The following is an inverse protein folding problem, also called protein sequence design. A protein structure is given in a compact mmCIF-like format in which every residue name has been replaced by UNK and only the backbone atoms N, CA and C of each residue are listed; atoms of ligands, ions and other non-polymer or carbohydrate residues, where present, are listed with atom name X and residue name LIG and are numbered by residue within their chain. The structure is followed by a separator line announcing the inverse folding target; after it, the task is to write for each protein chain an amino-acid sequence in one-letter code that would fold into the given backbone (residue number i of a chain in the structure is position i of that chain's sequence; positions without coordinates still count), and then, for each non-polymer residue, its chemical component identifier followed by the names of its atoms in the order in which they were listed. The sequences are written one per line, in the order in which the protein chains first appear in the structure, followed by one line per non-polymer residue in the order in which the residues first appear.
data_IF_309211745310
#
_entry.id   IF_309211745310
#
_cell.length_a   1.000
_cell.length_b   1.000
_cell.length_c   1.000
_cell.angle_alpha   90.00
_cell.angle_beta   90.00
_cell.angle_gamma   90.00
#
_symmetry.space_group_name_H-M   'P 1'
#
loop_
_entity.id
_entity.type
_entity.pdbx_description
1 polymer ?
#
# COMPACT_ATOMS: atom_id res chain seq x y z
N UNK A 1 14.46 52.01 -14.60
CA UNK A 1 15.08 50.87 -13.59
C UNK A 1 14.64 49.47 -14.11
N UNK A 2 15.39 48.75 -14.75
CA UNK A 2 15.05 47.15 -14.83
C UNK A 2 15.62 46.00 -13.50
N UNK A 3 14.77 45.16 -13.12
CA UNK A 3 15.76 44.52 -12.17
C UNK A 3 15.86 43.01 -12.57
N UNK A 4 16.68 42.38 -13.64
CA UNK A 4 16.55 41.15 -14.26
C UNK A 4 16.86 40.25 -12.98
N UNK A 5 15.86 39.04 -12.75
CA UNK A 5 15.50 38.53 -12.03
C UNK A 5 16.51 37.12 -12.43
N UNK A 6 17.69 36.61 -12.30
CA UNK A 6 18.43 35.54 -12.51
C UNK A 6 17.43 34.77 -11.57
N UNK A 7 16.79 33.77 -12.64
CA UNK A 7 16.24 32.65 -12.02
C UNK A 7 17.86 31.41 -12.16
N UNK A 8 18.32 31.34 -11.16
CA UNK A 8 19.51 30.01 -10.94
C UNK A 8 18.71 29.07 -11.18
N UNK A 9 19.59 28.37 -12.19
CA UNK A 9 19.14 26.57 -13.16
C UNK A 9 18.94 25.82 -11.36
N UNK A 10 17.88 25.23 -10.64
CA UNK A 10 17.52 24.19 -10.26
C UNK A 10 18.78 23.28 -10.90
N UNK A 11 19.81 23.18 -10.52
CA UNK A 11 20.60 21.53 -11.20
C UNK A 11 20.22 20.65 -9.95
N UNK A 12 19.51 19.43 -10.44
CA UNK A 12 19.41 18.59 -9.31
C UNK A 12 20.78 17.76 -9.63
N UNK A 13 20.74 17.70 -8.08
CA UNK A 13 22.25 17.56 -7.31
C UNK A 13 21.63 16.44 -6.42
N UNK A 14 21.64 15.45 -6.44
CA UNK A 14 21.10 14.19 -5.59
C UNK A 14 22.81 13.75 -6.20
N UNK A 15 24.09 13.83 -4.87
CA UNK A 15 25.45 13.47 -5.32
C UNK A 15 25.24 11.96 -5.67
N UNK A 16 25.51 11.38 -6.54
CA UNK A 16 25.73 9.85 -6.91
C UNK A 16 26.42 9.21 -5.58
N UNK A 17 25.51 8.28 -5.31
CA UNK A 17 25.78 7.17 -4.53
C UNK A 17 27.50 6.78 -4.76
N UNK A 18 28.61 6.92 -4.31
CA UNK A 18 30.00 6.24 -4.67
C UNK A 18 29.37 4.92 -4.29
N UNK A 19 29.66 3.87 -5.61
CA UNK A 19 29.68 2.46 -5.60
C UNK A 19 30.35 2.00 -4.38
N UNK A 20 31.52 2.44 -4.34
CA UNK A 20 32.33 2.15 -3.23
C UNK A 20 32.36 2.39 -1.66
N UNK A 21 31.49 2.72 -1.55
CA UNK A 21 30.43 2.99 -0.44
C UNK A 21 29.51 2.36 0.29
N UNK A 22 29.18 1.34 -0.95
CA UNK A 22 27.45 0.32 -0.74
C UNK A 22 29.06 -0.72 -0.40
N UNK A 23 28.04 -1.80 0.35
CA UNK A 23 28.17 -3.02 1.07
C UNK A 23 28.60 -4.03 -0.02
N UNK A 24 29.82 -4.86 -0.04
CA UNK A 24 29.39 -5.95 -0.66
C UNK A 24 29.21 -7.18 -0.59
N UNK A 25 28.06 -7.56 -1.74
CA UNK A 25 26.71 -8.90 -1.89
C UNK A 25 27.28 -9.47 -2.81
N UNK A 26 26.51 -10.83 -3.06
CA UNK A 26 26.40 -11.53 -4.25
C UNK A 26 25.47 -11.05 -4.81
N UNK A 27 24.92 -10.14 -4.66
CA UNK A 27 24.36 -9.00 -6.18
C UNK A 27 25.07 -7.75 -6.27
N UNK A 28 24.40 -7.26 -7.13
CA UNK A 28 24.52 -5.80 -7.80
C UNK A 28 23.94 -5.42 -7.04
N UNK A 29 24.15 -3.81 -6.33
CA UNK A 29 22.69 -2.81 -6.21
C UNK A 29 22.81 -1.69 -7.41
N UNK A 30 21.59 -1.24 -7.36
CA UNK A 30 20.76 -0.49 -8.58
C UNK A 30 22.17 0.93 -8.33
N UNK A 31 22.03 1.51 -9.71
CA UNK A 31 23.11 2.68 -10.00
C UNK A 31 21.92 3.89 -9.32
N UNK A 32 20.94 4.13 -9.64
CA UNK A 32 20.30 5.54 -9.12
C UNK A 32 19.76 4.75 -7.64
N UNK A 33 20.05 5.54 -6.69
CA UNK A 33 18.91 5.26 -5.54
C UNK A 33 17.25 6.06 -6.19
N UNK A 34 16.63 4.99 -5.27
CA UNK A 34 15.33 5.49 -5.19
C UNK A 34 14.67 6.79 -3.81
N UNK A 35 14.29 7.60 -3.66
CA UNK A 35 13.76 8.26 -2.46
C UNK A 35 12.21 8.11 -2.15
N UNK A 36 12.11 7.37 -1.11
CA UNK A 36 10.70 7.19 -0.51
C UNK A 36 9.90 8.53 -0.46
N UNK A 37 8.88 8.43 -0.19
CA UNK A 37 8.14 9.73 0.35
C UNK A 37 8.03 10.16 1.67
N UNK A 38 8.72 9.49 2.45
CA UNK A 38 9.00 9.74 3.65
C UNK A 38 10.47 10.37 3.93
N UNK A 39 10.97 10.97 2.74
CA UNK A 39 12.45 10.88 2.94
C UNK A 39 13.15 10.36 2.19
N UNK A 40 13.14 8.91 2.79
CA UNK A 40 14.32 8.31 3.36
C UNK A 40 15.08 8.07 1.33
N UNK A 41 16.25 7.96 1.29
CA UNK A 41 16.58 7.55 -0.22
C UNK A 41 17.34 6.13 -0.14
N UNK A 42 16.90 5.48 -0.57
CA UNK A 42 17.75 3.80 -0.48
C UNK A 42 18.15 3.33 -2.11
N UNK A 43 18.90 2.78 -1.71
CA UNK A 43 20.02 1.80 -2.81
C UNK A 43 19.43 0.45 -3.22
N UNK A 44 18.11 -0.25 -4.04
CA UNK A 44 17.73 -1.70 -3.51
C UNK A 44 18.44 -2.34 -4.73
N UNK A 45 18.80 -3.74 -4.46
CA UNK A 45 19.69 -5.18 -4.80
C UNK A 45 19.09 -4.81 -6.81
N UNK A 46 20.18 -4.62 -7.66
CA UNK A 46 19.54 -4.86 -8.76
C UNK A 46 19.60 -6.48 -9.41
N UNK A 47 18.23 -6.87 -9.58
CA UNK A 47 17.84 -8.09 -10.10
C UNK A 47 17.35 -8.08 -11.85
N UNK A 48 17.41 -6.90 -12.25
CA UNK A 48 17.46 -7.02 -13.71
C UNK A 48 17.65 -8.19 -14.47
N UNK A 49 19.09 -8.56 -14.62
CA UNK A 49 19.63 -9.64 -15.24
C UNK A 49 18.70 -11.02 -14.78
N UNK A 50 18.37 -10.99 -14.02
CA UNK A 50 17.04 -12.13 -13.73
C UNK A 50 15.88 -12.23 -13.55
N UNK A 51 15.08 -11.30 -14.53
CA UNK A 51 13.65 -11.79 -14.51
C UNK A 51 13.22 -11.15 -13.44
N UNK A 52 11.55 -10.73 -13.67
CA UNK A 52 10.27 -10.09 -12.86
C UNK A 52 9.86 -10.84 -11.68
N UNK A 53 9.51 -10.77 -9.93
CA UNK A 53 10.56 -10.59 -9.61
C UNK A 53 11.58 -11.35 -8.83
N UNK A 54 12.53 -10.64 -9.10
CA UNK A 54 14.04 -11.36 -8.29
C UNK A 54 14.29 -11.70 -7.32
N UNK A 55 14.22 -12.58 -6.88
CA UNK A 55 14.87 -12.95 -4.98
C UNK A 55 15.98 -12.93 -5.17
N UNK A 56 16.47 -12.46 -4.25
CA UNK A 56 17.50 -12.26 -3.42
C UNK A 56 17.91 -13.27 -2.12
N UNK A 57 18.57 -14.14 -2.61
CA UNK A 57 19.10 -15.16 -1.59
C UNK A 57 20.09 -14.49 -0.54
N UNK A 58 19.33 -14.97 0.86
CA UNK A 58 20.23 -14.61 2.47
C UNK A 58 21.41 -15.40 3.17
N UNK A 59 21.29 -16.05 2.87
CA UNK A 59 21.33 -17.88 3.06
C UNK A 59 20.66 -18.20 3.70
N UNK A 60 21.26 -19.62 3.90
CA UNK A 60 20.16 -20.96 4.86
C UNK A 60 19.00 -20.76 4.18
N UNK A 61 18.86 -21.23 3.08
CA UNK A 61 17.85 -21.28 2.25
C UNK A 61 16.70 -20.05 1.95
N UNK A 62 17.30 -18.98 3.16
CA UNK A 62 16.28 -17.67 3.18
C UNK A 62 16.15 -16.91 1.77
N UNK A 63 15.31 -16.17 1.40
CA UNK A 63 15.21 -15.17 0.22
C UNK A 63 14.01 -14.37 0.77
N UNK A 64 14.81 -13.05 -0.34
CA UNK A 64 13.67 -11.62 0.24
C UNK A 64 13.30 -11.12 -0.78
N UNK A 65 12.40 -10.46 -1.51
CA UNK A 65 12.07 -9.80 -2.76
C UNK A 65 12.89 -8.54 -3.58
N UNK A 66 13.99 -8.10 -3.81
CA UNK A 66 14.70 -7.17 -4.31
C UNK A 66 14.42 -5.81 -4.10
N UNK A 67 12.67 -5.84 -4.40
CA UNK A 67 12.32 -4.49 -3.86
C UNK A 67 11.36 -4.49 -2.19
N UNK A 68 11.97 -5.27 -1.78
CA UNK A 68 11.35 -5.27 0.14
C UNK A 68 12.42 -4.74 0.98
N UNK A 69 14.06 -4.45 0.40
CA UNK A 69 14.73 -4.03 1.13
C UNK A 69 15.72 -3.02 0.59
N UNK A 70 16.93 -2.51 1.35
CA UNK A 70 17.81 -1.21 0.17
C UNK A 70 18.68 -1.22 1.33
N UNK A 71 19.90 -0.69 1.26
CA UNK A 71 20.65 0.10 1.63
C UNK A 71 20.33 1.65 1.58
N UNK A 72 20.41 2.11 3.09
CA UNK A 72 19.88 3.50 3.29
C UNK A 72 21.23 4.66 2.70
N UNK A 73 21.04 5.12 2.18
CA UNK A 73 22.05 6.19 1.56
C UNK A 73 21.63 7.60 1.91
N UNK A 74 20.33 8.18 1.70
CA UNK A 74 20.22 9.90 2.66
C UNK A 74 18.93 9.63 3.52
N UNK A 75 18.69 10.66 3.98
CA UNK A 75 17.04 11.08 4.87
C UNK A 75 17.15 10.26 5.88
N UNK A 76 18.26 8.98 6.40
CA UNK A 76 17.80 8.05 8.25
C UNK A 76 17.38 8.68 9.43
N UNK A 77 18.53 10.53 9.62
CA UNK A 77 18.50 10.76 10.55
C UNK A 77 16.97 11.52 10.73
N UNK A 78 16.20 12.50 9.89
CA UNK A 78 14.86 12.94 9.35
C UNK A 78 13.73 11.65 10.21
N UNK A 79 14.12 10.70 8.97
CA UNK A 79 13.18 9.51 8.94
C UNK A 79 13.10 8.98 10.23
N UNK A 80 13.93 8.86 11.04
CA UNK A 80 13.92 8.47 12.65
C UNK A 80 13.50 9.08 13.75
N UNK A 81 13.47 10.28 13.42
CA UNK A 81 13.20 11.58 14.33
C UNK A 81 11.69 11.27 14.34
N UNK A 82 10.95 11.56 12.89
CA UNK A 82 9.77 11.15 12.85
C UNK A 82 9.24 10.05 13.07
N UNK A 83 9.48 8.98 12.65
CA UNK A 83 8.87 7.88 12.79
C UNK A 83 9.26 6.75 13.88
N UNK A 84 10.40 6.46 14.44
CA UNK A 84 11.48 5.71 15.23
C UNK A 84 9.84 5.37 16.29
N UNK A 85 9.48 4.12 16.83
CA UNK A 85 8.35 3.88 17.67
C UNK A 85 9.47 2.90 18.63
N UNK A 86 9.84 1.96 18.38
CA UNK A 86 11.00 1.41 19.44
C UNK A 86 12.03 0.79 18.44
N UNK A 87 13.14 0.06 19.54
CA UNK A 87 14.00 -1.14 19.10
C UNK A 87 14.08 -1.86 19.25
N UNK A 88 13.70 -3.42 18.58
CA UNK A 88 13.29 -4.45 18.54
C UNK A 88 14.78 -5.43 18.93
N UNK A 89 13.90 -5.95 20.53
CA UNK A 89 14.77 -7.20 20.41
C UNK A 89 15.04 -8.20 19.44
N UNK A 90 16.07 -8.95 18.91
CA UNK A 90 16.67 -9.81 18.26
C UNK A 90 17.61 -10.84 19.29
N UNK A 91 17.35 -11.76 19.03
CA UNK A 91 18.25 -12.86 19.83
C UNK A 91 20.18 -13.38 19.07
N UNK A 92 20.27 -13.78 20.30
CA UNK A 92 22.10 -13.33 19.68
C UNK A 92 22.53 -14.47 18.75
N UNK A 93 21.23 -15.21 18.19
CA UNK A 93 21.88 -16.43 17.15
C UNK A 93 20.58 -16.69 15.83
N UNK A 94 20.73 -16.89 14.73
CA UNK A 94 19.72 -17.37 13.70
C UNK A 94 18.61 -18.43 14.60
N UNK A 95 19.85 -19.31 15.11
CA UNK A 95 18.47 -20.53 15.28
C UNK A 95 17.63 -20.37 16.51
N UNK A 96 17.82 -19.34 16.87
CA UNK A 96 16.54 -18.42 18.37
C UNK A 96 15.54 -17.90 17.58
N UNK A 97 15.31 -17.23 16.34
CA UNK A 97 14.65 -16.28 16.39
C UNK A 97 12.98 -16.97 16.03
N UNK A 98 12.65 -18.01 15.64
CA UNK A 98 11.17 -18.67 15.57
C UNK A 98 10.64 -19.06 17.09
N UNK A 99 11.48 -19.14 18.38
CA UNK A 99 11.38 -19.07 19.57
C UNK A 99 11.50 -18.47 20.25
N UNK A 100 12.39 -16.86 20.24
CA UNK A 100 12.28 -15.90 20.87
C UNK A 100 12.34 -14.26 20.42
N UNK A 101 12.39 -14.40 19.36
CA UNK A 101 11.93 -13.10 18.57
C UNK A 101 10.38 -12.89 18.79
N UNK A 102 10.32 -11.69 19.23
CA UNK A 102 9.49 -11.01 19.07
C UNK A 102 8.40 -10.79 18.11
N UNK A 103 7.14 -11.05 17.89
CA UNK A 103 6.47 -10.40 16.52
C UNK A 103 6.48 -8.66 16.91
N UNK A 104 6.76 -7.86 15.82
CA UNK A 104 6.72 -6.51 15.89
C UNK A 104 5.39 -6.22 14.98
N UNK A 105 4.74 -5.60 15.83
CA UNK A 105 3.10 -5.25 15.32
C UNK A 105 3.55 -3.22 15.54
N UNK A 106 3.78 -3.12 14.37
CA UNK A 106 3.83 -1.41 14.33
C UNK A 106 2.57 -0.78 13.98
N UNK A 107 1.60 -1.29 13.58
CA UNK A 107 0.34 -0.63 13.56
C UNK A 107 -0.94 -1.70 13.36
N UNK A 108 -1.90 -1.24 14.10
CA UNK A 108 -3.61 -1.96 13.89
C UNK A 108 -4.41 -1.63 12.47
N UNK A 109 -4.25 -2.44 11.62
CA UNK A 109 -5.31 -1.90 10.68
C UNK A 109 -5.31 -3.23 9.66
N UNK A 110 -6.83 -2.86 9.08
CA UNK A 110 -7.38 -3.58 8.72
C UNK A 110 -7.40 -3.95 6.91
N UNK A 111 -6.21 -2.60 6.55
CA UNK A 111 -5.88 -2.01 4.78
C UNK A 111 -5.92 -3.46 4.19
N UNK A 112 -4.96 -4.01 4.55
CA UNK A 112 -4.51 -5.72 3.59
C UNK A 112 -5.35 -6.71 3.73
N UNK A 113 -6.53 -6.30 4.82
CA UNK A 113 -7.23 -8.03 5.22
C UNK A 113 -6.71 -8.71 5.61
N UNK A 114 -5.49 -8.27 6.81
CA UNK A 114 -4.88 -8.79 7.51
C UNK A 114 -5.31 -8.02 9.79
N UNK A 115 -4.85 -8.22 9.86
CA UNK A 115 -4.48 -8.04 11.22
C UNK A 115 -3.65 -6.51 11.61
N UNK A 116 -3.53 -6.37 10.92
CA UNK A 116 -1.86 -5.08 11.48
C UNK A 116 -0.58 -5.12 10.08
N UNK A 117 0.11 -4.36 10.72
CA UNK A 117 1.33 -4.14 9.86
C UNK A 117 2.89 -4.27 10.43
N UNK A 118 3.58 -4.91 10.55
CA UNK A 118 5.09 -5.09 10.88
C UNK A 118 5.52 -6.19 10.34
N UNK A 119 6.49 -6.40 11.79
CA UNK A 119 7.93 -7.74 11.20
C UNK A 119 7.46 -9.12 12.18
N UNK A 120 6.86 -10.20 11.36
CA UNK A 120 7.25 -11.72 12.24
C UNK A 120 8.46 -12.15 12.34
N UNK A 121 8.27 -13.01 13.46
CA UNK A 121 10.31 -13.95 13.88
C UNK A 121 11.17 -13.99 12.51
N UNK A 122 10.70 -14.68 11.43
CA UNK A 122 10.95 -14.79 9.83
C UNK A 122 11.43 -13.63 9.70
N UNK A 123 10.85 -12.97 9.26
CA UNK A 123 11.00 -11.59 8.79
C UNK A 123 12.06 -10.51 8.82
N UNK A 124 12.10 -10.59 10.51
CA UNK A 124 13.58 -10.29 11.50
C UNK A 124 14.59 -10.68 11.30
N UNK A 125 14.79 -12.13 11.24
CA UNK A 125 15.48 -13.04 10.94
C UNK A 125 16.62 -12.54 9.23
N UNK A 126 15.39 -12.88 8.45
CA UNK A 126 15.50 -12.68 6.70
C UNK A 126 15.93 -11.19 6.64
N UNK A 127 15.57 -10.42 7.41
CA UNK A 127 16.30 -8.94 7.26
C UNK A 127 17.76 -8.37 8.04
N UNK A 128 17.96 -9.50 9.03
CA UNK A 128 19.26 -9.60 9.86
C UNK A 128 20.29 -10.04 8.94
N UNK A 129 19.73 -11.15 8.36
CA UNK A 129 20.35 -11.98 7.47
C UNK A 129 20.76 -11.07 6.27
N UNK A 130 20.05 -10.54 5.55
CA UNK A 130 20.02 -9.18 4.46
C UNK A 130 21.13 -8.49 4.71
N UNK A 131 20.92 -7.69 6.24
CA UNK A 131 21.64 -6.57 6.29
C UNK A 131 23.16 -7.12 6.49
N UNK A 132 23.61 -8.69 7.20
CA UNK A 132 24.76 -9.25 7.06
C UNK A 132 25.45 -10.07 6.08
N UNK A 133 24.91 -9.87 4.95
CA UNK A 133 24.86 -10.44 3.55
C UNK A 133 25.16 -12.11 3.44
N UNK A 134 24.62 -12.44 5.03
CA UNK A 134 23.98 -14.19 5.22
C UNK A 134 25.25 -14.25 6.13
N UNK A 135 26.19 -13.95 6.69
CA UNK A 135 27.15 -13.97 7.74
C UNK A 135 26.53 -14.21 9.00
N UNK A 136 27.60 -14.53 9.82
CA UNK A 136 27.65 -14.46 11.15
C UNK A 136 27.12 -12.98 12.06
N UNK A 137 26.77 -12.79 13.08
CA UNK A 137 26.37 -11.75 13.28
C UNK A 137 26.24 -11.36 15.15
N UNK A 138 27.06 -10.35 15.59
CA UNK A 138 26.07 -10.29 17.04
C UNK A 138 25.20 -9.58 17.41
N UNK A 139 24.21 -9.66 18.32
CA UNK A 139 23.11 -8.80 18.67
C UNK A 139 23.71 -7.89 19.29
N UNK A 140 24.67 -7.54 19.24
CA UNK A 140 25.45 -6.30 20.32
C UNK A 140 25.34 -5.35 19.57
N UNK A 141 25.99 -5.97 18.18
CA UNK A 141 26.28 -4.66 17.45
C UNK A 141 25.58 -4.63 16.25
N UNK A 142 23.94 -4.95 16.33
CA UNK A 142 23.15 -4.52 15.56
C UNK A 142 22.24 -4.13 16.66
N UNK A 143 21.60 -2.94 15.86
CA UNK A 143 19.95 -2.34 16.17
C UNK A 143 18.50 -2.78 15.05
N UNK A 144 17.89 -2.92 15.28
CA UNK A 144 16.83 -3.48 14.64
C UNK A 144 15.77 -1.87 15.11
N UNK A 145 15.30 -1.16 14.61
CA UNK A 145 13.98 -0.20 14.72
C UNK A 145 12.77 -0.22 13.93
N UNK A 146 12.13 -0.51 14.71
CA UNK A 146 10.98 -0.24 14.38
C UNK A 146 9.91 1.16 14.45
N UNK A 147 9.22 1.15 13.11
CA UNK A 147 8.78 2.86 12.56
C UNK A 147 7.40 2.68 12.64
N UNK A 148 6.77 2.01 13.39
CA UNK A 148 5.13 1.96 13.53
C UNK A 148 4.93 1.04 11.73
N UNK A 149 3.86 1.85 11.08
CA UNK A 149 3.58 1.01 10.09
C UNK A 149 4.71 1.33 9.05
N UNK A 150 4.91 2.13 9.28
CA UNK A 150 6.31 1.93 7.95
C UNK A 150 7.69 1.20 7.63
N UNK A 151 8.19 0.91 6.69
CA UNK A 151 9.64 -0.04 6.89
C UNK A 151 10.22 0.04 8.26
N UNK A 152 10.83 -0.65 8.62
CA UNK A 152 11.64 -0.85 9.54
C UNK A 152 13.03 -1.04 9.20
N UNK A 153 14.26 -0.13 10.72
CA UNK A 153 15.59 -0.20 10.25
C UNK A 153 15.96 -1.01 11.07
N UNK A 154 17.14 -1.63 9.99
CA UNK A 154 18.51 -2.69 10.23
C UNK A 154 19.79 -2.03 10.66
N UNK A 155 20.50 -1.45 11.79
CA UNK A 155 21.80 -0.84 11.84
C UNK A 155 22.78 -1.44 12.28
N UNK A 156 24.45 -1.86 11.65
CA UNK A 156 25.19 -2.85 12.03
C UNK A 156 27.04 -1.93 11.43
N UNK A 157 27.49 -2.42 11.76
CA UNK A 157 29.19 -1.56 11.24
C UNK A 157 29.05 -1.32 9.80
N UNK A 158 28.17 -1.72 8.43
CA UNK A 158 28.55 -1.49 7.56
C UNK A 158 27.11 -0.54 7.34
N UNK A 159 26.34 -0.03 7.90
CA UNK A 159 25.52 1.15 7.72
C UNK A 159 24.03 0.61 8.43
N UNK A 160 23.07 1.32 7.47
CA UNK A 160 21.64 1.21 7.64
C UNK A 160 21.03 0.46 6.46
N UNK A 161 20.33 -0.27 6.68
CA UNK A 161 19.05 -0.92 5.72
C UNK A 161 17.58 -1.17 6.16
N UNK A 162 16.45 -0.45 5.53
CA UNK A 162 15.38 -0.70 5.33
C UNK A 162 14.79 -1.81 5.24
N UNK A 163 13.89 -2.26 5.47
CA UNK A 163 12.73 -3.30 5.22
C UNK A 163 11.47 -3.11 5.37
N UNK A 164 10.58 -3.32 4.03
CA UNK A 164 9.15 -3.31 4.18
C UNK A 164 8.54 -4.12 5.54
N UNK A 165 8.00 -3.34 5.88
CA UNK A 165 6.84 -4.50 6.70
C UNK A 165 5.84 -5.01 5.86
N UNK A 166 5.79 -6.39 6.62
CA UNK A 166 4.51 -7.24 6.40
C UNK A 166 3.22 -7.26 6.65
N UNK A 167 2.35 -7.70 6.49
CA UNK A 167 1.12 -8.24 6.91
C UNK A 167 0.80 -9.00 7.93
N UNK A 168 0.14 -9.14 9.39
CA UNK A 168 0.56 -9.95 10.57
C UNK A 168 -0.82 -9.95 10.63
N UNK A 169 -0.76 -11.20 11.05
CA UNK A 169 -2.28 -11.58 11.99
C UNK A 169 -2.48 -11.27 13.52
N UNK A 170 -3.29 -11.23 13.87
CA UNK A 170 -3.65 -10.69 15.13
C UNK A 170 -2.57 -11.41 15.92
N UNK A 171 -1.81 -10.94 16.96
CA UNK A 171 -0.92 -11.91 17.91
C UNK A 171 -1.66 -12.58 18.91
N UNK A 172 -1.16 -13.61 19.42
CA UNK A 172 -2.06 -14.19 20.26
C UNK A 172 -1.60 -13.61 21.76
N UNK A 173 -2.61 -13.15 22.23
CA UNK A 173 -2.71 -12.29 23.38
C UNK A 173 -2.87 -10.91 23.56
N UNK A 174 -3.07 -10.69 22.35
CA UNK A 174 -2.68 -9.07 21.93
C UNK A 174 -4.30 -8.76 22.68
N UNK A 175 -4.49 -7.61 23.40
CA UNK A 175 -5.21 -7.01 23.91
C UNK A 175 -5.62 -5.84 23.03
N UNK A 176 -6.40 -5.88 22.34
CA UNK A 176 -7.24 -5.34 21.41
C UNK A 176 -7.93 -3.88 22.44
N UNK A 177 -8.30 -4.33 23.22
CA UNK A 177 -9.25 -2.91 24.27
C UNK A 177 -8.27 -2.18 24.64
N UNK A 178 -7.12 -2.53 25.21
CA UNK A 178 -6.17 -1.75 25.35
C UNK A 178 -5.37 -0.95 24.66
N UNK A 179 -5.10 -1.07 22.90
CA UNK A 179 -4.97 -1.01 22.20
C UNK A 179 -5.21 1.28 21.89
N UNK A 180 -4.46 1.82 21.63
CA UNK A 180 -4.95 3.04 21.37
C UNK A 180 -6.19 3.55 20.45
N UNK A 181 -7.42 4.02 20.73
CA UNK A 181 -8.64 3.94 19.87
C UNK A 181 -8.27 5.76 19.24
N UNK A 182 -8.50 5.60 17.64
CA UNK A 182 -9.18 6.91 17.17
C UNK A 182 -10.55 7.30 17.23
N UNK A 183 -11.53 8.78 17.56
CA UNK A 183 -12.50 8.68 17.29
C UNK A 183 -12.36 8.61 15.52
N UNK A 184 -14.20 8.28 15.18
CA UNK A 184 -14.00 8.79 13.29
C UNK A 184 -15.22 8.50 13.50
N UNK A 185 -15.88 9.09 12.73
CA UNK A 185 -17.90 9.31 12.40
C UNK A 185 -18.07 9.26 13.81
N UNK A 186 -17.71 9.34 14.97
CA UNK A 186 -18.21 9.00 16.10
C UNK A 186 -18.10 7.92 16.74
N UNK A 187 -17.36 7.04 16.37
CA UNK A 187 -16.94 5.50 16.50
C UNK A 187 -15.55 5.70 17.46
N UNK A 188 -15.22 4.86 18.55
CA UNK A 188 -13.47 5.04 18.96
C UNK A 188 -13.17 3.61 18.09
N UNK A 189 -12.30 3.47 17.25
CA UNK A 189 -11.45 2.50 16.51
C UNK A 189 -10.20 1.99 16.89
N UNK A 190 -9.14 1.17 16.60
CA UNK A 190 -8.30 0.74 16.39
C UNK A 190 -8.09 0.15 15.35
N UNK A 191 -7.86 1.71 14.71
CA UNK A 191 -7.10 1.78 13.24
C UNK A 191 -6.22 2.61 12.80
N UNK A 192 -5.21 2.53 12.18
CA UNK A 192 -3.68 3.50 12.22
C UNK A 192 -3.97 3.84 10.59
N UNK A 193 -4.80 3.32 9.76
CA UNK A 193 -4.72 3.76 8.54
C UNK A 193 -5.48 4.54 8.19
N UNK A 194 -5.10 6.08 8.41
CA UNK A 194 -5.91 7.20 7.35
C UNK A 194 -7.08 6.97 6.86
N UNK A 195 -6.69 6.01 5.34
CA UNK A 195 -7.65 5.83 4.57
C UNK A 195 -8.66 4.90 4.80
N UNK A 196 -8.39 3.99 5.82
CA UNK A 196 -9.64 2.65 6.21
C UNK A 196 -10.16 4.05 7.22
N UNK A 197 -9.78 4.87 7.79
CA UNK A 197 -10.51 5.74 8.51
C UNK A 197 -11.55 6.77 7.93
N UNK A 198 -11.12 6.99 6.74
CA UNK A 198 -12.21 8.13 5.75
C UNK A 198 -12.85 6.96 5.08
N UNK A 199 -12.81 6.17 4.68
CA UNK A 199 -13.68 4.87 4.33
C UNK A 199 -14.78 4.48 5.57
N UNK A 200 -14.30 4.54 6.39
CA UNK A 200 -15.39 4.38 7.52
C UNK A 200 -16.16 5.29 7.48
N UNK A 201 -15.82 6.66 7.56
CA UNK A 201 -16.89 7.63 7.52
C UNK A 201 -17.91 7.48 6.39
N UNK A 202 -17.12 7.85 5.19
CA UNK A 202 -18.04 7.25 3.79
C UNK A 202 -18.89 6.01 3.86
N UNK A 203 -18.49 4.96 4.11
CA UNK A 203 -19.65 4.13 4.59
C UNK A 203 -20.74 4.25 5.09
N UNK A 204 -20.62 4.93 6.23
CA UNK A 204 -21.34 4.95 7.45
C UNK A 204 -22.88 6.15 6.64
N UNK A 205 -22.30 6.91 5.72
CA UNK A 205 -23.47 7.75 5.39
C UNK A 205 -24.08 6.98 3.86
N UNK A 206 -23.12 6.48 3.07
CA UNK A 206 -23.67 5.64 2.41
C UNK A 206 -24.55 4.64 2.21
N UNK A 207 -24.08 4.01 3.87
CA UNK A 207 -25.45 3.01 4.40
C UNK A 207 -26.65 3.88 5.02
N UNK A 208 -26.73 4.75 5.27
CA UNK A 208 -27.78 5.61 6.13
C UNK A 208 -28.95 6.62 4.98
N UNK A 209 -28.03 6.50 3.76
CA UNK A 209 -28.60 7.32 2.53
C UNK A 209 -29.09 6.32 1.95
N UNK A 210 -28.34 5.23 1.23
CA UNK A 210 -28.64 4.43 0.19
C UNK A 210 -29.39 3.07 0.94
N UNK A 211 -29.69 2.97 1.61
CA UNK A 211 -30.01 1.69 2.78
C UNK A 211 -30.58 1.43 4.25
N UNK A 212 -30.89 2.52 4.46
CA UNK A 212 -31.86 3.17 5.59
C UNK A 212 -30.76 2.11 6.65
N UNK A 213 -29.46 2.03 6.62
CA UNK A 213 -28.82 1.48 7.83
C UNK A 213 -28.07 2.63 8.49
N UNK A 214 -28.33 2.42 10.23
CA UNK A 214 -27.63 3.44 10.69
C UNK A 214 -26.81 2.61 11.82
N UNK A 215 -25.25 2.88 11.47
CA UNK A 215 -24.18 2.57 12.18
C UNK A 215 -23.87 2.98 13.55
N UNK A 216 -23.86 2.19 14.92
CA UNK A 216 -24.50 3.05 16.40
C UNK A 216 -22.99 3.28 17.02
N UNK A 217 -22.05 1.72 16.57
CA UNK A 217 -21.29 1.09 17.43
C UNK A 217 -20.44 0.56 16.33
N UNK A 218 -19.09 0.94 17.07
CA UNK A 218 -17.82 -0.67 16.20
C UNK A 218 -17.50 -1.59 17.41
N UNK A 219 -17.86 -2.35 17.38
CA UNK A 219 -17.91 -3.92 17.61
C UNK A 219 -16.56 -4.23 18.38
N UNK A 220 -15.55 -4.38 16.91
CA UNK A 220 -14.64 -5.04 16.88
C UNK A 220 -13.37 -4.81 15.35
N UNK A 221 -12.42 -5.32 15.62
CA UNK A 221 -11.54 -5.43 14.18
C UNK A 221 -10.75 -7.07 14.81
N UNK A 222 -11.32 -8.15 13.39
CA UNK A 222 -11.23 -9.30 13.92
C UNK A 222 -10.64 -9.89 12.39
N UNK A 223 -9.91 -10.16 12.16
CA UNK A 223 -9.50 -11.07 10.59
C UNK A 223 -9.54 -9.97 9.42
N UNK A 224 -9.00 -8.80 9.78
CA UNK A 224 -9.00 -7.44 8.42
C UNK A 224 -10.87 -7.14 8.16
N UNK A 225 -11.39 -7.35 8.97
CA UNK A 225 -12.83 -6.83 9.26
C UNK A 225 -13.26 -5.95 10.42
N UNK A 226 -13.65 -4.87 10.22
CA UNK A 226 -14.37 -4.14 10.87
C UNK A 226 -15.71 -4.95 11.13
N UNK A 227 -16.28 -4.93 12.51
CA UNK A 227 -17.79 -5.52 12.64
C UNK A 227 -18.45 -4.29 13.95
N UNK A 228 -19.60 -3.76 12.87
CA UNK A 228 -20.26 -2.90 13.65
C UNK A 228 -22.10 -2.89 13.97
N UNK A 229 -22.37 -2.72 15.20
CA UNK A 229 -23.72 -2.83 15.48
C UNK A 229 -24.54 -1.49 14.56
N UNK A 230 -25.44 -1.98 14.10
CA UNK A 230 -26.83 -0.80 13.87
C UNK A 230 -27.52 -0.88 14.86
N UNK A 231 -28.78 -0.09 14.40
CA UNK A 231 -29.92 0.28 15.29
C UNK A 231 -30.98 -0.63 15.25
N UNK A 232 -31.38 -1.45 14.57
CA UNK A 232 -31.99 -2.63 14.56
C UNK A 232 -31.53 -3.45 15.10
N UNK A 233 -30.08 -3.68 15.93
CA UNK A 233 -29.55 -4.79 17.19
C UNK A 233 -28.82 -5.85 15.75
N UNK A 234 -28.40 -5.46 14.73
CA UNK A 234 -27.95 -6.36 13.84
C UNK A 234 -26.38 -5.98 13.46
N UNK A 235 -25.28 -7.02 13.33
CA UNK A 235 -24.19 -6.58 13.01
C UNK A 235 -23.75 -6.51 11.55
N UNK A 236 -23.34 -5.85 11.01
CA UNK A 236 -22.35 -5.89 9.63
C UNK A 236 -20.94 -5.60 9.88
N UNK A 237 -20.36 -6.34 8.69
CA UNK A 237 -18.79 -6.26 8.55
C UNK A 237 -18.41 -6.12 7.20
N UNK A 238 -17.22 -5.46 7.64
CA UNK A 238 -16.90 -5.10 5.89
C UNK A 238 -15.24 -5.38 5.91
N UNK A 239 -14.88 -5.86 5.09
CA UNK A 239 -13.09 -5.99 4.79
C UNK A 239 -12.21 -4.76 4.74
N UNK A 240 -11.31 -4.39 5.60
CA UNK A 240 -10.57 -2.83 5.99
C UNK A 240 -10.24 -2.39 4.11
N UNK A 241 -9.64 -3.35 3.57
CA UNK A 241 -9.00 -3.02 2.17
C UNK A 241 -10.47 -2.43 1.35
N UNK A 242 -11.77 -3.11 1.62
CA UNK A 242 -13.16 -2.54 1.03
C UNK A 242 -13.19 -0.48 1.41
N UNK A 243 -12.68 -0.17 2.89
CA UNK A 243 -12.82 0.93 3.38
C UNK A 243 -11.60 1.75 3.13
N UNK A 244 -10.58 0.97 2.72
CA UNK A 244 -9.69 1.47 1.84
C UNK A 244 -9.73 2.32 0.22
N UNK A 245 -10.77 0.95 -0.21
CA UNK A 245 -11.14 2.02 -1.64
C UNK A 245 -12.23 2.66 -1.44
N UNK A 246 -12.91 2.87 -0.44
CA UNK A 246 -14.20 3.98 0.00
C UNK A 246 -13.57 5.30 0.04
N UNK A 247 -12.20 5.19 0.60
CA UNK A 247 -11.31 6.42 1.11
C UNK A 247 -11.37 7.66 -0.33
N UNK A 248 -11.21 7.40 -1.40
CA UNK A 248 -10.85 8.21 -2.53
C UNK A 248 -12.06 7.95 -3.78
N UNK A 249 -13.13 7.67 -2.53
CA UNK A 249 -14.67 7.78 -3.64
C UNK A 249 -15.43 9.34 -3.21
N UNK A 250 -16.08 9.74 -4.49
CA UNK A 250 -16.57 10.70 -4.34
C UNK A 250 -18.10 11.02 -4.23
N UNK A 251 -19.09 11.66 -3.72
CA UNK A 251 -20.58 11.43 -3.67
C UNK A 251 -21.02 12.03 -4.75
N UNK A 252 -20.24 13.68 -4.39
CA UNK A 252 -20.94 14.39 -5.92
C UNK A 252 -20.35 14.05 -7.08
N UNK A 253 -20.78 13.68 -8.05
CA UNK A 253 -19.98 13.46 -9.57
C UNK A 253 -19.43 14.11 -10.20
N UNK A 254 -19.84 15.71 -9.68
CA UNK A 254 -18.95 16.65 -9.94
C UNK A 254 -17.26 16.42 -9.77
N UNK A 255 -16.93 15.88 -8.74
CA UNK A 255 -15.75 15.67 -7.85
C UNK A 255 -14.85 14.76 -9.39
N UNK A 256 -15.35 14.01 -10.00
CA UNK A 256 -14.99 12.90 -10.95
C UNK A 256 -14.99 13.50 -12.46
N UNK A 257 -15.82 14.22 -12.49
CA UNK A 257 -16.31 15.05 -14.02
C UNK A 257 -15.02 16.12 -14.44
N UNK A 258 -14.89 16.22 -16.06
CA UNK A 258 -14.16 17.53 -16.42
C UNK A 258 -12.42 16.55 -16.92
N UNK A 259 -11.24 17.53 -16.55
CA UNK A 259 -10.48 17.11 -17.27
C UNK A 259 -9.45 16.31 -16.37
N UNK A 260 -9.03 15.79 -16.65
CA UNK A 260 -8.04 14.63 -15.70
C UNK A 260 -6.52 14.75 -16.26
N UNK A 261 -5.21 14.84 -15.88
CA UNK A 261 -4.06 15.14 -16.18
C UNK A 261 -3.27 13.66 -15.62
N UNK A 262 -2.51 12.92 -15.95
CA UNK A 262 -1.77 12.40 -15.62
C UNK A 262 0.49 12.14 -16.06
N UNK A 263 0.92 12.59 -15.10
CA UNK A 263 2.29 12.16 -15.58
C UNK A 263 2.76 10.88 -14.92
N UNK A 264 3.57 10.30 -16.21
CA UNK A 264 4.00 8.55 -15.94
C UNK A 264 5.34 9.06 -15.28
N UNK A 265 5.57 8.07 -14.48
CA UNK A 265 7.21 8.34 -13.95
C UNK A 265 8.09 8.35 -15.30
N UNK A 266 8.22 8.32 -16.83
CA UNK A 266 9.02 8.63 -17.72
C UNK A 266 8.88 10.20 -18.10
N UNK A 267 7.69 11.28 -17.13
CA UNK A 267 8.01 12.47 -17.83
C UNK A 267 7.05 12.42 -18.72
N UNK A 268 6.11 11.48 -19.68
CA UNK A 268 4.96 11.41 -20.51
C UNK A 268 4.00 12.03 -19.47
N UNK A 269 3.05 12.64 -19.76
CA UNK A 269 2.15 13.48 -19.67
C UNK A 269 0.83 12.87 -20.78
N UNK A 270 -0.08 12.82 -19.97
CA UNK A 270 -1.72 11.92 -20.56
C UNK A 270 -2.73 12.74 -19.93
N UNK A 271 -3.88 13.09 -20.84
CA UNK A 271 -5.00 14.01 -20.66
C UNK A 271 -6.42 13.16 -20.77
N UNK A 272 -7.27 13.17 -20.26
CA UNK A 272 -8.45 12.41 -20.75
C UNK A 272 -9.30 13.53 -20.31
N UNK A 273 -10.74 13.59 -20.40
CA UNK A 273 -11.67 14.35 -20.28
C UNK A 273 -13.09 13.08 -20.07
N UNK A 274 -14.01 13.53 -18.94
CA UNK A 274 -15.29 12.44 -18.63
C UNK A 274 -16.15 14.19 -18.30
N UNK A 275 -17.35 13.82 -19.34
CA UNK A 275 -17.94 14.86 -19.26
C UNK A 275 -19.69 14.11 -18.51
N UNK A 276 -19.72 13.28 -18.48
CA UNK A 276 -21.72 12.64 -18.34
C UNK A 276 -20.88 11.37 -17.56
N UNK A 277 -21.93 11.33 -16.19
CA UNK A 277 -22.16 10.24 -15.50
C UNK A 277 -23.41 9.38 -16.16
N UNK A 278 -23.22 7.52 -16.20
CA UNK A 278 -24.75 7.16 -16.49
C UNK A 278 -25.26 6.78 -15.29
N UNK A 279 -24.67 6.62 -14.12
CA UNK A 279 -25.70 6.04 -12.96
C UNK A 279 -25.44 6.96 -12.00
N UNK A 280 -26.80 7.48 -11.25
CA UNK A 280 -26.70 8.66 -10.14
C UNK A 280 -26.31 7.48 -8.76
N UNK A 281 -26.73 7.98 -7.75
CA UNK A 281 -26.23 7.32 -6.27
C UNK A 281 -27.41 6.82 -6.12
N UNK A 282 -27.44 5.52 -4.90
CA UNK A 282 -28.81 4.72 -5.06
C UNK A 282 -29.27 3.87 -6.39
N UNK A 283 -28.55 4.27 -7.47
CA UNK A 283 -28.96 3.07 -8.99
C UNK A 283 -28.55 1.49 -8.50
N UNK A 284 -29.49 0.98 -8.78
CA UNK A 284 -29.32 -0.64 -8.85
C UNK A 284 -27.94 -1.19 -9.61
N UNK A 285 -27.00 -1.74 -9.53
CA UNK A 285 -25.92 -2.25 -10.38
C UNK A 285 -26.27 -3.64 -9.96
N UNK A 286 -26.05 -4.91 -11.12
CA UNK A 286 -25.75 -6.14 -11.35
C UNK A 286 -24.72 -6.01 -12.14
N UNK A 287 -23.70 -7.09 -12.59
CA UNK A 287 -23.66 -8.13 -13.24
C UNK A 287 -23.78 -7.66 -14.63
N UNK A 288 -23.74 -7.21 -15.32
CA UNK A 288 -23.77 -6.33 -16.98
C UNK A 288 -24.99 -7.30 -17.68
N UNK A 289 -25.25 -8.72 -17.15
CA UNK A 289 -26.47 -9.53 -17.85
C UNK A 289 -27.89 -9.24 -17.29
N UNK A 290 -27.98 -8.50 -16.28
CA UNK A 290 -29.17 -8.82 -15.91
C UNK A 290 -30.24 -7.16 -16.23
N UNK A 291 -31.25 -7.30 -16.86
CA UNK A 291 -32.61 -6.53 -16.97
C UNK A 291 -32.41 -5.58 -15.44
N UNK A 292 -32.39 -4.10 -15.52
CA UNK A 292 -33.15 -3.34 -14.67
C UNK A 292 -33.79 -3.64 -13.55
N UNK A 293 -35.00 -3.81 -13.98
CA UNK A 293 -35.66 -4.51 -13.10
C UNK A 293 -35.72 -5.66 -11.84
N UNK A 294 -34.56 -6.03 -12.54
CA UNK A 294 -33.68 -7.38 -12.15
C UNK A 294 -32.77 -7.66 -11.26
N UNK A 295 -32.16 -6.20 -10.92
CA UNK A 295 -31.19 -5.89 -10.25
C UNK A 295 -31.40 -5.74 -8.85
N UNK A 296 -30.74 -6.33 -8.28
CA UNK A 296 -30.56 -6.26 -6.38
C UNK A 296 -30.39 -5.15 -5.79
N UNK A 297 -31.46 -4.36 -5.34
CA UNK A 297 -31.49 -3.14 -4.09
C UNK A 297 -30.59 -3.52 -3.19
N UNK A 298 -29.94 -4.57 -2.71
CA UNK A 298 -29.03 -4.50 -2.25
C UNK A 298 -27.90 -4.40 -2.36
N UNK A 299 -27.41 -3.99 -4.06
CA UNK A 299 -26.37 -3.54 -4.35
C UNK A 299 -26.25 -2.13 -5.48
N UNK A 300 -25.85 -1.10 -4.93
CA UNK A 300 -26.33 -0.18 -5.92
C UNK A 300 -24.75 0.75 -5.64
N UNK A 301 -25.01 2.34 -6.77
CA UNK A 301 -23.64 2.83 -6.80
C UNK A 301 -23.67 3.36 -5.04
N UNK A 302 -22.88 3.85 -5.04
CA UNK A 302 -22.39 4.68 -3.74
C UNK A 302 -21.55 5.55 -3.91
N UNK A 303 -20.86 6.10 -5.00
CA UNK A 303 -19.84 6.90 -5.45
C UNK A 303 -19.43 6.60 -6.54
N UNK A 304 -18.35 7.26 -6.76
CA UNK A 304 -17.26 8.01 -8.12
C UNK A 304 -16.33 7.61 -7.74
N UNK A 305 -15.05 7.30 -8.48
CA UNK A 305 -13.97 7.46 -8.56
C UNK A 305 -13.40 7.66 -9.78
N UNK A 306 -12.24 7.87 -9.89
CA UNK A 306 -11.39 8.31 -11.23
C UNK A 306 -10.12 7.52 -10.97
N UNK A 307 -9.31 6.96 -11.69
CA UNK A 307 -7.88 6.43 -12.29
C UNK A 307 -7.50 6.25 -13.70
N UNK A 308 -5.43 5.89 -13.10
CA UNK A 308 -5.12 6.15 -14.79
C UNK A 308 -4.68 4.24 -14.18
N UNK A 309 -4.61 4.00 -15.03
CA UNK A 309 -3.71 2.62 -15.62
C UNK A 309 -2.69 2.32 -16.35
N UNK A 310 -1.32 2.56 -15.94
CA UNK A 310 -0.53 2.72 -16.56
C UNK A 310 0.34 0.61 -16.72
N UNK A 311 0.43 0.52 -18.12
CA UNK A 311 0.86 -0.91 -18.00
C UNK A 311 2.06 -1.41 -18.05
N UNK A 312 2.48 -0.18 -17.65
CA UNK A 312 4.06 -0.15 -17.76
C UNK A 312 4.76 -0.17 -16.04
N UNK A 313 3.53 0.20 -15.15
CA UNK A 313 3.35 -0.13 -13.60
C UNK A 313 2.55 -1.12 -13.01
N UNK A 314 2.23 -1.94 -14.10
CA UNK A 314 1.33 -3.00 -13.87
C UNK A 314 2.29 -4.50 -13.94
N UNK A 315 2.33 -5.11 -12.69
CA UNK A 315 3.07 -6.62 -12.47
C UNK A 315 2.51 -7.86 -13.03
N UNK A 316 1.47 -7.32 -13.83
CA UNK A 316 0.48 -8.52 -14.30
C UNK A 316 1.27 -7.90 -16.09
N UNK A 317 1.37 -8.50 -17.32
CA UNK A 317 1.77 -8.31 -18.19
C UNK A 317 0.57 -8.21 -19.03
N UNK A 318 0.31 -6.80 -19.21
CA UNK A 318 -1.04 -6.18 -19.85
C UNK A 318 -0.74 -6.28 -21.32
N UNK A 319 -1.15 -7.13 -21.72
CA UNK A 319 -0.93 -7.45 -23.70
C UNK A 319 -1.37 -6.17 -24.07
N UNK A 320 -2.25 -5.42 -23.64
CA UNK A 320 -3.08 -3.68 -24.23
C UNK A 320 -2.09 -2.96 -24.31
N UNK A 321 -1.15 -2.73 -23.43
CA UNK A 321 0.16 -2.16 -23.88
C UNK A 321 -0.33 -0.29 -24.21
N UNK A 322 -1.93 -0.59 -23.65
CA UNK A 322 -2.57 0.97 -23.10
C UNK A 322 -2.78 1.68 -21.80
N UNK A 323 -2.29 2.76 -22.35
CA UNK A 323 -2.74 3.95 -21.08
C UNK A 323 -3.78 4.29 -20.79
N UNK A 324 -4.69 3.60 -19.76
CA UNK A 324 -6.12 3.87 -19.61
C UNK A 324 -6.61 4.89 -18.47
N UNK A 325 -7.18 5.93 -18.88
CA UNK A 325 -7.95 6.97 -18.01
C UNK A 325 -9.57 5.82 -17.52
N UNK A 326 -9.67 5.96 -16.79
CA UNK A 326 -10.75 5.03 -15.99
C UNK A 326 -11.54 6.12 -15.36
N UNK A 327 -12.80 5.56 -15.11
CA UNK A 327 -14.18 6.00 -14.36
C UNK A 327 -14.66 5.20 -13.72
N UNK A 328 -15.11 5.05 -12.20
CA UNK A 328 -15.45 3.90 -11.65
C UNK A 328 -16.86 4.52 -11.06
N UNK A 329 -17.94 3.89 -11.49
CA UNK A 329 -19.20 3.59 -10.25
C UNK A 329 -18.47 2.58 -9.06
N UNK A 330 -18.36 3.16 -8.17
CA UNK A 330 -18.09 3.05 -6.81
C UNK A 330 -19.38 2.02 -6.51
N UNK A 331 -19.66 0.85 -6.30
CA UNK A 331 -20.42 -0.05 -5.80
C UNK A 331 -20.49 -0.50 -4.61
N UNK A 332 -21.63 -0.53 -3.72
CA UNK A 332 -21.39 -1.02 -2.33
C UNK A 332 -22.91 -2.27 -2.63
N UNK A 333 -22.34 -3.60 -2.17
CA UNK A 333 -23.22 -4.66 -2.04
C UNK A 333 -23.43 -4.99 -0.52
N UNK A 334 -24.84 -4.99 0.03
CA UNK A 334 -25.28 -5.43 1.40
C UNK A 334 -25.47 -6.85 1.19
N UNK A 335 -25.25 -7.18 2.06
CA UNK A 335 -24.80 -9.11 2.03
C UNK A 335 -26.26 -9.46 3.18
N UNK A 336 -26.68 -11.00 2.65
CA UNK A 336 -28.10 -11.03 3.70
C UNK A 336 -27.54 -11.93 4.53
N UNK A 337 -28.22 -11.61 5.56
CA UNK A 337 -27.46 -12.41 7.10
C UNK A 337 -26.07 -11.89 7.78
N UNK A 338 -25.35 -12.58 7.56
CA UNK A 338 -23.88 -12.79 7.90
C UNK A 338 -22.91 -12.28 6.76
N UNK A 339 -23.57 -12.59 5.46
CA UNK A 339 -22.30 -11.96 4.28
C UNK A 339 -22.04 -10.97 5.05
N UNK A 340 -20.61 -10.08 4.52
CA UNK A 340 -20.09 -9.01 4.76
C UNK A 340 -20.31 -8.54 3.29
N UNK A 341 -20.72 -6.96 4.11
CA UNK A 341 -20.50 -5.84 3.44
C UNK A 341 -19.64 -5.77 1.90
N UNK A 342 -19.88 -5.59 0.58
CA UNK A 342 -18.67 -5.65 -0.24
C UNK A 342 -18.81 -4.81 -1.34
N UNK A 343 -17.68 -4.20 -1.29
CA UNK A 343 -17.59 -2.69 -2.21
C UNK A 343 -16.89 -3.63 -3.73
N UNK A 344 -17.43 -3.20 -5.16
CA UNK A 344 -16.68 -3.38 -6.03
C UNK A 344 -16.77 -1.91 -6.82
N UNK A 345 -15.85 -1.55 -7.81
CA UNK A 345 -15.59 -0.62 -8.57
C UNK A 345 -16.12 -0.96 -10.05
N UNK A 346 -17.38 -0.75 -10.40
CA UNK A 346 -17.98 -1.24 -12.19
C UNK A 346 -17.15 0.05 -12.59
N UNK A 347 -16.72 -0.72 -14.05
CA UNK A 347 -15.56 0.05 -14.68
C UNK A 347 -16.85 0.58 -15.77
N UNK A 348 -16.33 2.02 -16.20
CA UNK A 348 -16.05 2.39 -17.49
C UNK A 348 -15.17 2.80 -17.50
N UNK A 349 -14.14 2.37 -19.28
CA UNK A 349 -12.71 3.06 -19.43
C UNK A 349 -12.63 3.71 -20.65
N UNK A 350 -12.04 4.68 -20.46
CA UNK A 350 -11.77 5.35 -22.15
C UNK A 350 -10.42 4.99 -22.41
N UNK A 351 -10.55 4.79 -23.60
CA UNK A 351 -8.84 4.89 -24.01
C UNK A 351 -8.29 5.56 -24.56
N UNK A 352 -7.75 6.33 -23.73
CA UNK A 352 -6.93 8.10 -24.11
C UNK A 352 -5.27 7.89 -25.12
N UNK A 353 -4.66 6.50 -24.81
CA UNK A 353 -3.45 6.28 -26.03
C UNK A 353 -3.50 4.69 -26.75
N UNK A 354 -3.30 4.76 -27.56
CA UNK A 354 -3.13 3.28 -28.01
C UNK A 354 -1.77 3.17 -28.41
N UNK A 355 -0.76 2.23 -27.56
CA UNK A 355 0.47 2.15 -27.83
C UNK A 355 0.31 0.56 -28.19
N UNK A 356 0.68 0.71 -29.90
CA UNK A 356 1.36 -1.46 -29.56
C UNK A 356 2.64 -1.01 -28.42
N UNK A 357 2.45 -2.67 -27.72
CA UNK A 357 3.95 -2.76 -27.76
C UNK A 357 4.80 -2.74 -28.23
N UNK A 358 5.47 -1.65 -28.90
CA UNK A 358 6.82 -2.16 -29.26
C UNK A 358 7.62 -2.51 -28.21
N UNK A 359 8.33 -3.55 -28.38
CA UNK A 359 9.17 -4.23 -27.64
C UNK A 359 8.73 -4.42 -25.61
N UNK A 360 7.62 -4.87 -25.27
CA UNK A 360 8.04 -5.83 -23.90
C UNK A 360 8.57 -7.05 -24.37
N UNK A 361 8.44 -7.95 -25.09
CA UNK A 361 9.72 -8.62 -25.55
C UNK A 361 10.62 -8.39 -25.72
N UNK A 362 11.32 -7.65 -26.28
CA UNK A 362 12.61 -6.93 -26.68
C UNK A 362 13.21 -5.94 -25.44
N UNK A 363 12.22 -5.15 -24.36
CA UNK A 363 12.37 -5.24 -23.22
C UNK A 363 12.52 -6.34 -22.31
N UNK A 364 11.34 -7.33 -22.09
CA UNK A 364 11.88 -8.52 -21.36
C UNK A 364 13.31 -9.18 -21.80
N UNK A 365 13.70 -9.25 -22.80
CA UNK A 365 14.98 -9.87 -23.15
C UNK A 365 16.20 -8.92 -23.24
N UNK A 366 16.20 -7.62 -23.20
CA UNK A 366 17.43 -6.79 -23.20
C UNK A 366 17.24 -6.43 -21.64
N UNK A 367 15.91 -6.41 -20.91
CA UNK A 367 15.95 -5.72 -19.59
C UNK A 367 15.27 -6.65 -18.36
N UNK A 368 15.51 -8.07 -18.99
CA UNK A 368 15.29 -9.26 -17.84
C UNK A 368 14.03 -8.64 -17.02
N UNK A 369 13.05 -8.93 -17.78
CA UNK A 369 11.55 -8.82 -17.01
C UNK A 369 10.68 -10.18 -17.06
#
# INVERSE_FOLDING_TARGET
MSVQSEFGDFADLTPGVDRDDLPDREFAWQEEPTTFADGLSVVMPDVTSRGEPGYVTVGDGRSIRANEFGYVVGGLEGYLEEYRDREIDIPPYYSRFDDEAETYLGGVTAANGSFGVGAHSRRLETAVRAATGGGAFSSSEMAVIGCGKRPFIVQNEQGAFVFSAVDLGRPDGFDLDAYPHSEVAGFQLPEDVEEVRRGITFLKEALADQFDITLVRHDTLADGFHYFETEDGSTVRIKGYHLHQLADTARDPMEVLGEMAYEDPWGETFSAEWDEIEYELGTPMSRRSRPPEERPQNDVVVGYARGWSDPRRSRRVSLSGRVKARAYYVRLKVGEGSEPLTITRERQAETVAERRPENKMELATTKGI
#
